data_IF_083061785735
#
_entry.id   IF_083061785735
#
_cell.length_a   1.000
_cell.length_b   1.000
_cell.length_c   1.000
_cell.angle_alpha   90.00
_cell.angle_beta   90.00
_cell.angle_gamma   90.00
#
_symmetry.space_group_name_H-M   'P 1'
#
loop_
_entity.id
_entity.type
_entity.pdbx_description
1 polymer ?
#
# COMPACT_ATOMS: atom_id res chain seq x y z
N UNK A 1 -4.42 14.43 21.24
CA UNK A 1 -4.26 15.91 21.12
C UNK A 1 -3.06 16.22 19.47
N UNK A 2 -3.34 15.08 18.83
CA UNK A 2 -1.83 14.75 17.58
C UNK A 2 -2.88 15.68 16.44
N UNK A 3 -3.78 15.57 15.94
CA UNK A 3 -4.69 16.21 15.25
C UNK A 3 -5.46 17.11 15.57
N UNK A 4 -6.38 16.75 16.83
CA UNK A 4 -7.48 18.18 16.80
C UNK A 4 -6.53 19.42 18.06
N UNK A 5 -4.96 19.07 18.42
CA UNK A 5 -5.05 19.37 19.70
C UNK A 5 -6.00 20.11 20.86
N UNK A 6 -6.97 18.95 21.39
CA UNK A 6 -7.55 19.16 22.40
C UNK A 6 -6.62 19.24 23.71
N UNK A 7 -6.92 19.79 24.65
CA UNK A 7 -6.18 20.37 26.04
C UNK A 7 -6.23 18.91 26.91
N UNK A 8 -4.94 18.42 27.09
CA UNK A 8 -5.32 16.58 27.80
C UNK A 8 -6.52 16.18 28.82
N UNK A 9 -6.61 17.90 29.89
CA UNK A 9 -7.83 17.49 30.90
C UNK A 9 -9.02 17.50 30.45
N UNK A 10 -8.90 18.46 29.28
CA UNK A 10 -10.43 18.42 28.30
C UNK A 10 -10.64 17.42 27.73
N UNK A 11 -9.74 16.83 27.17
CA UNK A 11 -10.19 15.38 26.45
C UNK A 11 -10.64 14.39 27.82
N UNK A 12 -9.82 14.33 28.67
CA UNK A 12 -9.90 13.43 29.49
C UNK A 12 -11.64 13.59 30.10
N UNK A 13 -12.04 14.73 30.49
CA UNK A 13 -13.70 15.09 30.33
C UNK A 13 -14.65 14.58 29.79
N UNK A 14 -13.96 15.07 28.48
CA UNK A 14 -15.15 14.57 27.24
C UNK A 14 -15.03 13.10 27.00
N UNK A 15 -13.94 12.47 27.53
CA UNK A 15 -13.98 10.65 27.79
C UNK A 15 -14.50 9.86 28.92
N UNK A 16 -15.15 10.91 29.80
CA UNK A 16 -15.17 10.28 30.82
C UNK A 16 -17.05 10.74 31.00
N UNK A 17 -17.64 11.62 29.92
CA UNK A 17 -18.87 11.85 30.35
C UNK A 17 -19.86 11.16 29.44
N UNK A 18 -20.75 10.61 29.46
CA UNK A 18 -22.18 10.08 28.38
C UNK A 18 -22.87 10.86 27.79
N UNK A 19 -22.69 12.16 27.78
CA UNK A 19 -23.76 13.58 27.27
C UNK A 19 -22.87 14.25 26.17
N UNK A 20 -21.54 13.98 25.96
CA UNK A 20 -20.51 14.17 25.32
C UNK A 20 -21.12 15.92 25.26
N UNK A 21 -20.02 16.75 24.30
CA UNK A 21 -20.04 18.25 24.34
C UNK A 21 -20.96 18.60 23.05
N UNK A 22 -21.65 20.02 23.50
CA UNK A 22 -22.62 20.00 22.14
C UNK A 22 -22.18 21.96 21.97
N UNK A 23 -22.46 22.32 21.32
CA UNK A 23 -22.83 23.67 20.85
C UNK A 23 -20.97 24.44 20.88
N UNK A 24 -21.23 25.31 21.14
CA UNK A 24 -19.74 26.69 21.25
C UNK A 24 -18.75 25.94 22.19
N UNK A 25 -18.79 25.44 23.05
CA UNK A 25 -18.66 24.65 24.04
C UNK A 25 -17.42 23.44 23.23
N UNK A 26 -18.16 22.94 21.87
CA UNK A 26 -17.41 21.74 21.27
C UNK A 26 -16.07 22.40 20.58
N UNK A 27 -16.75 23.69 19.94
CA UNK A 27 -15.65 24.71 18.83
C UNK A 27 -14.44 25.24 19.88
N UNK A 28 -14.68 25.68 20.87
CA UNK A 28 -13.70 25.90 22.03
C UNK A 28 -12.99 25.08 22.55
N UNK A 29 -13.60 24.27 22.62
CA UNK A 29 -12.25 22.79 23.29
C UNK A 29 -11.80 22.08 21.91
N UNK A 30 -11.88 22.76 20.67
CA UNK A 30 -11.11 21.98 19.66
C UNK A 30 -11.89 20.57 19.24
N UNK A 31 -13.18 19.72 19.44
CA UNK A 31 -13.73 18.87 19.36
C UNK A 31 -13.89 19.32 17.32
N UNK A 32 -14.75 19.74 17.30
CA UNK A 32 -15.20 20.37 15.75
C UNK A 32 -14.62 21.39 15.44
N UNK A 33 -15.05 21.65 13.98
CA UNK A 33 -14.23 23.23 13.35
C UNK A 33 -14.97 24.82 13.18
N UNK A 34 -16.49 23.89 13.08
CA UNK A 34 -17.15 24.80 13.12
C UNK A 34 -19.02 24.70 13.95
N UNK A 35 -19.79 25.34 14.21
CA UNK A 35 -20.75 25.05 14.82
C UNK A 35 -21.90 26.24 14.04
N UNK A 36 -22.84 25.23 13.59
CA UNK A 36 -23.49 26.41 12.80
C UNK A 36 -25.36 25.96 12.91
N UNK A 37 -26.33 26.94 12.88
CA UNK A 37 -27.82 27.20 12.99
C UNK A 37 -28.24 25.72 11.99
N UNK A 38 -28.88 25.08 12.56
CA UNK A 38 -29.73 23.84 11.72
C UNK A 38 -30.37 24.60 10.46
N UNK A 39 -31.10 25.60 10.65
CA UNK A 39 -31.43 26.35 9.22
C UNK A 39 -30.88 26.96 8.15
N UNK A 40 -29.56 26.41 8.55
CA UNK A 40 -27.86 26.73 7.42
C UNK A 40 -27.37 25.90 7.24
N UNK A 41 -27.67 24.75 7.84
CA UNK A 41 -26.31 23.91 8.19
C UNK A 41 -25.42 23.32 6.34
N UNK A 42 -27.32 23.05 5.82
CA UNK A 42 -26.86 22.68 4.42
C UNK A 42 -26.18 23.24 3.42
N UNK A 43 -26.27 24.65 3.62
CA UNK A 43 -26.05 25.85 2.81
C UNK A 43 -24.34 25.93 3.28
N UNK A 44 -24.08 25.67 4.47
CA UNK A 44 -22.96 26.21 4.79
C UNK A 44 -21.80 24.52 5.07
N UNK A 45 -22.51 23.29 4.67
CA UNK A 45 -21.54 22.45 4.46
C UNK A 45 -21.28 22.62 2.85
N UNK A 46 -22.36 22.85 1.98
CA UNK A 46 -22.25 22.52 0.38
C UNK A 46 -21.65 23.89 0.40
N UNK A 47 -21.41 24.72 1.26
CA UNK A 47 -20.26 25.95 0.68
C UNK A 47 -18.71 25.63 0.80
N UNK A 48 -18.71 24.83 2.18
CA UNK A 48 -17.53 24.20 2.72
C UNK A 48 -16.89 23.62 1.59
N UNK A 49 -17.38 22.66 1.05
CA UNK A 49 -17.34 21.24 0.02
C UNK A 49 -16.67 22.01 -1.04
N UNK A 50 -17.54 23.03 -1.88
CA UNK A 50 -17.36 23.70 -2.68
C UNK A 50 -15.62 24.58 -2.25
N UNK A 51 -15.35 25.19 -1.36
CA UNK A 51 -14.61 25.62 -0.83
C UNK A 51 -12.97 24.71 -0.74
N UNK A 52 -13.50 23.55 -0.69
CA UNK A 52 -11.93 22.22 -0.31
C UNK A 52 -12.27 21.83 -1.56
N UNK A 53 -13.27 21.44 -2.28
CA UNK A 53 -12.96 21.27 -3.97
C UNK A 53 -12.39 22.07 -4.15
N UNK A 54 -12.20 23.44 -4.47
CA UNK A 54 -11.50 24.47 -5.28
C UNK A 54 -10.41 24.24 -5.28
N UNK A 55 -9.86 23.62 -4.24
CA UNK A 55 -8.08 24.04 -3.90
C UNK A 55 -7.63 22.58 -4.64
N UNK A 56 -8.29 21.41 -5.19
CA UNK A 56 -8.19 20.75 -6.26
C UNK A 56 -7.69 20.66 -7.38
N UNK A 57 -6.65 20.10 -7.91
CA UNK A 57 -6.43 20.60 -9.11
C UNK A 57 -7.08 19.42 -10.49
N UNK A 58 -7.66 18.33 -10.01
CA UNK A 58 -8.10 17.76 -10.95
C UNK A 58 -9.88 17.30 -11.10
N UNK A 59 -10.36 18.53 -10.92
CA UNK A 59 -12.20 18.80 -11.29
C UNK A 59 -12.61 18.15 -11.85
N UNK A 60 -12.20 17.88 -13.35
CA UNK A 60 -12.84 17.55 -14.15
C UNK A 60 -12.21 16.32 -14.85
N UNK A 61 -11.59 15.49 -14.16
CA UNK A 61 -10.71 14.30 -14.58
C UNK A 61 -11.77 13.26 -14.68
N UNK A 62 -11.65 12.19 -15.53
CA UNK A 62 -12.36 10.70 -16.03
C UNK A 62 -12.13 10.23 -15.14
N UNK A 63 -12.34 9.33 -14.26
CA UNK A 63 -12.37 8.52 -13.44
C UNK A 63 -12.01 6.92 -14.21
N UNK A 64 -10.96 6.16 -13.17
CA UNK A 64 -11.83 5.01 -13.81
C UNK A 64 -12.66 3.70 -12.99
N UNK A 65 -12.77 2.74 -13.95
CA UNK A 65 -13.84 2.08 -13.22
C UNK A 65 -12.75 0.74 -12.15
N UNK A 66 -13.11 0.66 -11.19
CA UNK A 66 -12.68 -0.56 -10.16
C UNK A 66 -13.48 -1.69 -10.66
N UNK A 67 -12.79 -2.30 -11.97
CA UNK A 67 -13.57 -3.42 -12.18
C UNK A 67 -13.41 -5.12 -10.79
N UNK A 68 -14.68 -5.55 -10.22
CA UNK A 68 -14.12 -7.04 -9.23
C UNK A 68 -13.52 -7.25 -9.63
N UNK A 69 -12.65 -7.92 -8.53
CA UNK A 69 -11.47 -8.41 -8.32
C UNK A 69 -12.17 -9.84 -8.63
N UNK A 70 -11.05 -10.88 -9.80
CA UNK A 70 -10.85 -11.62 -10.30
C UNK A 70 -10.35 -13.15 -9.00
N UNK A 71 -11.20 -13.94 -7.94
CA UNK A 71 -10.28 -14.42 -7.12
C UNK A 71 -10.99 -15.93 -7.18
N UNK A 72 -9.61 -16.84 -7.10
CA UNK A 72 -10.30 -18.46 -6.65
C UNK A 72 -9.90 -18.47 -5.50
N UNK A 73 -10.84 -19.38 -4.35
CA UNK A 73 -10.23 -19.47 -3.31
C UNK A 73 -10.28 -21.37 -3.03
N UNK A 74 -9.39 -22.14 -2.82
CA UNK A 74 -9.15 -23.55 -2.76
C UNK A 74 -10.05 -23.87 -1.92
N UNK A 75 -10.20 -25.21 -1.50
CA UNK A 75 -10.39 -26.38 -0.25
C UNK A 75 -9.48 -25.83 1.09
N UNK A 76 -8.41 -25.93 0.52
CA UNK A 76 -7.36 -25.88 1.50
C UNK A 76 -7.12 -24.70 2.04
N UNK A 77 -7.92 -23.53 1.71
CA UNK A 77 -7.93 -21.84 1.51
C UNK A 77 -6.67 -21.42 1.35
N UNK A 78 -5.93 -21.55 0.13
CA UNK A 78 -5.26 -21.01 -1.32
C UNK A 78 -6.02 -20.22 -1.86
N UNK A 79 -5.37 -18.97 -2.15
CA UNK A 79 -6.12 -17.98 -2.84
C UNK A 79 -5.48 -17.96 -4.14
N UNK A 80 -5.94 -17.48 -5.52
CA UNK A 80 -5.79 -17.61 -6.63
C UNK A 80 -6.18 -16.34 -7.44
N UNK A 81 -5.12 -15.03 -7.92
CA UNK A 81 -5.43 -14.11 -8.40
C UNK A 81 -4.99 -13.89 -9.88
N UNK A 82 -4.85 -13.26 -10.36
CA UNK A 82 -4.25 -12.98 -12.05
C UNK A 82 -2.52 -12.73 -11.70
N UNK A 83 -2.07 -11.53 -10.63
CA UNK A 83 -0.86 -11.29 -9.86
C UNK A 83 -0.39 -11.66 -9.09
N UNK A 84 -1.26 -12.63 -8.24
CA UNK A 84 -0.62 -12.74 -6.76
C UNK A 84 -1.38 -14.23 -6.41
N UNK A 85 -0.14 -15.20 -6.19
CA UNK A 85 -0.77 -16.43 -5.09
C UNK A 85 -0.53 -16.51 -4.10
N UNK A 86 -1.40 -17.17 -3.52
CA UNK A 86 -1.35 -17.48 -1.83
C UNK A 86 -1.32 -19.03 -1.97
N UNK A 87 -0.20 -19.83 -1.45
CA UNK A 87 -0.40 -20.89 -0.69
C UNK A 87 -0.60 -21.18 0.72
N UNK A 88 -1.61 -22.25 0.68
CA UNK A 88 -1.39 -22.57 2.44
C UNK A 88 -1.22 -23.64 2.91
N UNK A 89 -0.03 -23.81 3.33
CA UNK A 89 0.77 -24.93 4.51
C UNK A 89 -0.07 -25.39 5.85
N UNK A 90 -0.92 -26.15 5.99
CA UNK A 90 -1.56 -25.85 7.73
C UNK A 90 -0.48 -26.22 8.08
N UNK A 91 -0.45 -27.48 8.15
CA UNK A 91 0.64 -28.35 9.02
C UNK A 91 1.70 -27.64 9.47
N UNK A 92 2.14 -26.55 8.46
CA UNK A 92 3.32 -25.90 9.00
C UNK A 92 2.93 -24.49 9.06
N UNK A 93 1.66 -24.12 9.45
CA UNK A 93 1.34 -22.72 9.73
C UNK A 93 2.06 -21.46 9.09
N UNK A 94 1.65 -22.04 7.57
CA UNK A 94 2.83 -21.08 6.58
C UNK A 94 1.60 -20.71 5.75
N UNK A 95 1.78 -19.58 5.26
CA UNK A 95 1.27 -18.74 4.03
C UNK A 95 2.49 -18.56 3.17
N UNK A 96 2.80 -18.52 1.62
CA UNK A 96 3.60 -18.19 0.73
C UNK A 96 2.43 -17.43 -0.33
N UNK A 97 3.42 -15.81 -0.41
CA UNK A 97 2.65 -15.02 -1.17
C UNK A 97 3.66 -14.90 -2.25
N UNK A 98 3.56 -15.41 -3.79
CA UNK A 98 3.76 -15.48 -4.31
C UNK A 98 3.28 -13.81 -6.06
N UNK A 99 4.23 -13.06 -5.23
CA UNK A 99 3.65 -12.04 -6.51
C UNK A 99 4.44 -12.10 -8.09
N UNK A 100 3.48 -12.09 -8.92
CA UNK A 100 3.79 -12.17 -10.50
C UNK A 100 4.31 -11.01 -11.23
N UNK A 101 5.46 -10.46 -11.82
CA UNK A 101 5.92 -9.31 -12.00
C UNK A 101 4.81 -8.99 -13.63
N UNK A 102 5.54 -8.09 -14.21
CA UNK A 102 4.44 -7.65 -15.81
C UNK A 102 5.09 -9.09 -16.79
N UNK A 103 4.10 -9.55 -17.85
CA UNK A 103 4.65 -10.27 -18.98
C UNK A 103 4.50 -9.20 -19.76
N UNK A 104 3.64 -7.97 -19.72
CA UNK A 104 3.88 -6.79 -21.36
C UNK A 104 4.45 -5.93 -20.65
N UNK A 105 4.98 -5.08 -21.75
CA UNK A 105 5.52 -3.86 -21.61
C UNK A 105 4.91 -3.00 -20.72
N UNK A 106 5.70 -1.71 -19.59
CA UNK A 106 4.95 -0.96 -19.40
C UNK A 106 4.04 -0.05 -20.34
N UNK A 107 2.96 0.78 -19.72
CA UNK A 107 1.92 1.40 -20.78
C UNK A 107 2.63 2.48 -21.33
N UNK A 108 2.69 3.02 -22.97
CA UNK A 108 3.25 3.60 -23.50
C UNK A 108 3.02 5.18 -23.04
N UNK A 109 2.32 5.33 -22.40
CA UNK A 109 1.96 6.70 -21.87
C UNK A 109 0.59 7.04 -20.60
N UNK A 110 0.61 8.25 -20.53
CA UNK A 110 -0.63 8.28 -20.05
C UNK A 110 -1.84 7.84 -20.30
N UNK A 111 -1.94 8.41 -21.18
CA UNK A 111 -3.49 7.76 -22.33
C UNK A 111 -3.48 6.85 -22.20
N UNK A 112 -2.63 5.52 -22.22
CA UNK A 112 -3.02 4.35 -22.18
C UNK A 112 -2.72 3.81 -20.69
N UNK A 113 -2.28 3.78 -20.18
CA UNK A 113 -2.35 4.03 -18.57
C UNK A 113 -3.54 4.21 -18.03
N UNK A 114 -4.52 5.12 -18.56
CA UNK A 114 -5.68 5.54 -18.26
C UNK A 114 -6.70 4.27 -19.07
N UNK A 115 -6.50 4.08 -20.14
CA UNK A 115 -7.06 3.02 -21.21
C UNK A 115 -7.61 1.70 -20.20
N UNK A 116 -5.87 1.09 -19.56
CA UNK A 116 -6.26 -0.08 -19.06
C UNK A 116 -6.71 0.12 -17.86
N UNK A 117 -6.99 1.44 -17.20
CA UNK A 117 -7.67 1.63 -15.80
C UNK A 117 -6.82 1.02 -15.04
N UNK A 118 -7.90 -0.01 -14.08
CA UNK A 118 -7.90 -1.06 -13.12
C UNK A 118 -7.38 -2.49 -13.80
N UNK A 119 -6.83 -2.53 -15.01
CA UNK A 119 -6.22 -3.69 -15.74
C UNK A 119 -4.58 -3.25 -15.45
N UNK A 120 -4.10 -1.98 -15.43
CA UNK A 120 -2.83 -1.70 -15.32
C UNK A 120 -2.19 -2.53 -14.35
N UNK A 121 -0.34 -3.22 -14.49
CA UNK A 121 0.24 -4.07 -13.85
C UNK A 121 0.04 -3.77 -12.37
N UNK A 122 0.64 -1.97 -12.14
CA UNK A 122 0.60 -1.49 -11.06
C UNK A 122 -0.29 -1.72 -9.95
N UNK A 123 -1.63 -1.09 -10.65
CA UNK A 123 -2.89 -0.57 -9.92
C UNK A 123 -3.99 -2.20 -9.61
N UNK A 124 -3.36 -3.68 -10.88
CA UNK A 124 -3.72 -4.84 -10.31
C UNK A 124 -3.13 -5.33 -9.28
N UNK A 125 -2.34 -5.52 -9.26
CA UNK A 125 -1.20 -6.49 -8.00
C UNK A 125 -1.29 -5.47 -6.87
N UNK A 126 -1.14 -4.20 -7.26
CA UNK A 126 -1.56 -3.67 -5.34
C UNK A 126 -3.25 -4.25 -4.90
N UNK A 127 -4.21 -4.29 -5.88
CA UNK A 127 -5.45 -4.45 -5.46
C UNK A 127 -5.29 -6.14 -4.77
N UNK A 128 -4.94 -6.75 -6.00
CA UNK A 128 -4.76 -8.27 -5.48
C UNK A 128 -4.37 -8.52 -4.03
N UNK A 129 -2.68 -7.88 -4.17
CA UNK A 129 -1.54 -8.09 -2.56
C UNK A 129 -2.69 -7.78 -1.66
N UNK A 130 -3.58 -6.43 -1.66
CA UNK A 130 -4.14 -5.90 -0.44
C UNK A 130 -5.46 -6.53 -0.25
N UNK A 131 -5.97 -7.42 -0.75
CA UNK A 131 -6.84 -8.22 -0.86
C UNK A 131 -6.26 -9.85 -0.05
N UNK A 132 -5.33 -9.77 -0.59
CA UNK A 132 -4.78 -11.32 0.23
C UNK A 132 -4.40 -11.19 0.82
N UNK A 133 -3.73 -10.05 1.70
CA UNK A 133 -2.90 -10.06 2.80
C UNK A 133 -4.21 -9.54 4.16
N UNK A 134 -5.17 -8.89 3.80
CA UNK A 134 -6.65 -8.80 4.38
C UNK A 134 -7.42 -10.29 4.82
N UNK A 135 -7.52 -10.84 3.87
CA UNK A 135 -8.24 -12.44 3.97
C UNK A 135 -7.12 -13.49 4.78
N UNK A 136 -5.64 -13.28 4.91
CA UNK A 136 -4.60 -13.30 5.98
C UNK A 136 -5.01 -13.61 7.31
N UNK A 137 -5.35 -11.73 7.16
CA UNK A 137 -4.96 -11.71 8.33
C UNK A 137 -6.64 -11.89 9.05
N UNK A 138 -7.45 -11.85 8.66
CA UNK A 138 -9.02 -12.17 9.13
C UNK A 138 -9.48 -13.51 9.48
N UNK A 139 -9.12 -14.32 7.93
CA UNK A 139 -9.45 -15.59 7.83
C UNK A 139 -8.60 -16.66 8.31
N UNK A 140 -7.60 -16.55 7.99
CA UNK A 140 -6.22 -17.47 8.29
C UNK A 140 -5.18 -16.68 9.95
N UNK A 141 -6.45 -17.20 10.56
CA UNK A 141 -5.74 -16.99 12.27
C UNK A 141 -4.80 -18.31 12.50
N UNK A 142 -4.44 -18.94 12.24
CA UNK A 142 -3.38 -19.87 12.49
C UNK A 142 -2.53 -19.92 11.70
N UNK A 143 -2.05 -19.53 10.53
CA UNK A 143 -0.97 -19.05 9.96
C UNK A 143 -0.35 -18.45 10.33
N UNK A 144 0.98 -18.72 11.22
CA UNK A 144 1.75 -17.65 12.22
C UNK A 144 2.70 -16.88 11.31
N UNK A 145 2.95 -17.60 10.20
CA UNK A 145 4.01 -17.28 9.23
C UNK A 145 3.59 -16.74 7.73
N UNK A 146 3.99 -15.93 6.80
CA UNK A 146 3.97 -15.54 5.67
C UNK A 146 5.07 -15.02 5.16
N UNK A 147 5.36 -15.71 4.11
CA UNK A 147 6.30 -15.73 3.47
C UNK A 147 5.91 -15.12 2.02
N UNK A 148 6.90 -14.19 1.53
CA UNK A 148 6.73 -13.16 0.48
C UNK A 148 7.76 -13.97 -1.05
N UNK A 149 7.62 -13.82 -1.97
CA UNK A 149 8.44 -14.16 -3.49
C UNK A 149 7.45 -13.14 -4.14
N UNK A 150 8.46 -13.45 -5.79
CA UNK A 150 8.33 -12.79 -6.17
C UNK A 150 8.80 -13.72 -7.66
N UNK A 151 8.19 -13.58 -8.60
CA UNK A 151 8.97 -14.34 -10.10
C UNK A 151 8.57 -12.92 -11.07
N UNK A 152 9.62 -12.70 -12.17
CA UNK A 152 9.63 -12.13 -13.57
C UNK A 152 10.64 -11.24 -14.11
N UNK A 153 10.81 -10.13 -14.43
CA UNK A 153 11.92 -9.60 -14.83
C UNK A 153 11.71 -7.75 -14.31
N UNK A 154 12.90 -8.07 -13.18
CA UNK A 154 13.06 -6.81 -12.17
C UNK A 154 13.09 -5.02 -13.11
N UNK A 155 13.58 -5.32 -14.76
CA UNK A 155 14.01 -4.36 -15.62
C UNK A 155 12.31 -3.63 -15.89
N UNK A 156 11.24 -5.15 -16.19
CA UNK A 156 9.92 -4.71 -16.56
C UNK A 156 8.76 -4.04 -14.96
N UNK A 157 9.04 -4.44 -13.98
CA UNK A 157 8.78 -3.92 -12.71
C UNK A 157 9.01 -2.35 -12.70
N UNK A 158 10.65 -2.66 -13.02
CA UNK A 158 10.55 -0.69 -13.16
C UNK A 158 10.44 0.34 -14.18
N UNK A 159 10.59 -0.25 -14.84
CA UNK A 159 9.72 -0.11 -16.38
C UNK A 159 8.36 0.86 -16.33
N UNK A 160 7.47 -0.22 -15.40
CA UNK A 160 6.07 0.05 -15.00
C UNK A 160 5.75 1.01 -13.88
N UNK A 161 6.54 1.41 -13.02
CA UNK A 161 6.91 2.13 -12.08
C UNK A 161 7.42 3.39 -12.61
N UNK A 162 8.29 3.57 -13.78
CA UNK A 162 9.11 5.05 -13.64
C UNK A 162 7.87 5.64 -14.60
N UNK A 163 6.76 5.36 -15.34
CA UNK A 163 5.80 5.57 -15.54
C UNK A 163 5.27 6.14 -14.46
N UNK A 164 4.56 5.80 -13.85
CA UNK A 164 3.81 6.15 -12.70
C UNK A 164 4.94 7.60 -11.90
N UNK A 165 5.91 7.51 -11.66
CA UNK A 165 6.92 8.20 -10.98
C UNK A 165 6.72 9.94 -11.76
N UNK A 166 7.55 9.21 -13.39
CA UNK A 166 7.80 10.22 -14.07
C UNK A 166 5.93 11.23 -13.71
N UNK A 167 5.40 10.69 -13.65
CA UNK A 167 3.97 11.44 -14.15
C UNK A 167 3.05 12.04 -12.62
N UNK A 168 3.64 11.52 -11.60
CA UNK A 168 2.65 11.59 -10.45
C UNK A 168 2.27 13.18 -10.06
N UNK A 169 3.30 14.19 -10.34
CA UNK A 169 2.21 15.47 -10.14
C UNK A 169 1.53 15.97 -11.12
N UNK A 170 1.82 15.33 -12.29
CA UNK A 170 0.36 15.92 -13.45
C UNK A 170 -0.53 14.97 -13.93
N UNK A 171 0.04 13.83 -13.10
CA UNK A 171 -1.58 13.28 -13.34
C UNK A 171 -1.86 12.38 -11.90
N UNK A 172 -3.21 12.27 -12.14
CA UNK A 172 -4.01 12.02 -10.72
C UNK A 172 -3.97 10.54 -10.98
N UNK A 173 -4.12 9.42 -11.70
CA UNK A 173 -4.14 8.02 -11.70
C UNK A 173 -2.39 7.47 -10.96
N UNK A 174 -1.92 8.15 -11.49
CA UNK A 174 -0.26 7.82 -11.24
C UNK A 174 0.12 8.03 -9.83
N UNK A 175 -0.57 9.10 -9.64
CA UNK A 175 -0.18 10.11 -8.16
C UNK A 175 -1.16 8.55 -7.21
N UNK A 176 -2.46 8.42 -7.91
CA UNK A 176 -3.01 7.87 -6.44
C UNK A 176 -2.27 6.32 -6.65
N UNK A 177 -2.11 5.78 -7.66
CA UNK A 177 -1.63 4.14 -7.85
C UNK A 177 -0.37 4.01 -6.64
N UNK A 178 0.18 4.82 -6.41
CA UNK A 178 1.90 5.54 -5.51
C UNK A 178 0.86 4.90 -4.50
N UNK A 179 0.18 6.18 -4.33
CA UNK A 179 -0.63 6.12 -2.83
C UNK A 179 -0.75 5.33 -2.26
N UNK A 180 -1.69 4.07 -3.07
CA UNK A 180 -1.96 3.33 -3.02
C UNK A 180 -0.97 1.67 -2.24
N UNK A 181 0.00 2.19 -3.29
CA UNK A 181 0.75 1.16 -3.07
C UNK A 181 1.66 1.31 -1.23
N UNK A 182 2.05 2.91 -1.35
CA UNK A 182 1.99 3.28 0.16
C UNK A 182 1.44 2.69 1.35
N UNK A 183 0.22 2.39 1.05
CA UNK A 183 -1.09 2.05 2.15
C UNK A 183 -1.24 0.89 2.03
N UNK A 184 -0.81 -0.22 0.77
CA UNK A 184 -0.82 -1.82 1.44
C UNK A 184 0.62 -2.08 1.50
N UNK A 185 1.61 -1.34 1.42
CA UNK A 185 2.78 -1.47 1.69
C UNK A 185 3.09 -1.46 3.57
N UNK A 186 2.06 -0.07 4.04
CA UNK A 186 1.96 0.29 5.87
C UNK A 186 1.06 -1.19 6.02
N UNK A 187 0.40 -1.74 5.61
CA UNK A 187 -0.65 -2.94 6.12
C UNK A 187 0.48 -4.23 5.93
N UNK A 188 1.26 -4.52 4.93
CA UNK A 188 2.73 -5.76 5.48
C UNK A 188 3.06 -4.93 7.00
N UNK A 189 3.81 -3.79 6.80
CA UNK A 189 4.04 -3.43 8.23
C UNK A 189 3.67 -3.86 9.38
N UNK A 190 2.13 -3.81 9.30
CA UNK A 190 1.37 -3.31 10.30
C UNK A 190 0.37 -5.31 10.72
N UNK A 191 0.98 -6.25 10.06
CA UNK A 191 0.40 -7.08 9.40
C UNK A 191 0.96 -8.20 11.03
N UNK A 192 -0.16 -9.07 11.82
CA UNK A 192 0.16 -9.16 13.09
C UNK A 192 0.78 -10.74 12.69
N UNK A 193 2.21 -11.51 11.80
CA UNK A 193 2.23 -12.33 11.37
C UNK A 193 3.94 -12.78 11.30
N UNK A 194 4.52 -13.49 11.47
CA UNK A 194 6.25 -13.17 10.93
C UNK A 194 6.01 -13.32 9.78
N UNK A 195 7.21 -12.65 9.23
CA UNK A 195 6.61 -11.82 8.15
C UNK A 195 8.49 -12.23 7.64
N UNK A 196 8.63 -13.20 6.18
CA UNK A 196 9.99 -13.60 5.34
C UNK A 196 9.81 -13.28 3.98
N UNK A 197 11.05 -12.59 3.36
CA UNK A 197 10.68 -12.72 2.13
C UNK A 197 12.24 -14.03 1.32
N UNK A 198 12.32 -14.10 0.03
CA UNK A 198 13.24 -15.38 0.08
C UNK A 198 13.30 -14.38 -1.53
N UNK A 199 14.34 -13.86 -2.07
CA UNK A 199 15.17 -13.58 -3.10
C UNK A 199 15.82 -14.98 -3.30
N UNK A 200 14.74 -15.23 -4.54
CA UNK A 200 15.46 -16.72 -5.33
C UNK A 200 15.32 -16.38 -6.65
N UNK A 201 16.57 -17.36 -7.20
CA UNK A 201 16.56 -16.73 -8.94
C UNK A 201 15.34 -16.79 -9.53
N UNK A 202 15.21 -15.48 -10.49
CA UNK A 202 14.13 -15.62 -11.28
C UNK A 202 13.16 -14.59 -10.58
N UNK A 203 13.77 -14.13 -9.42
CA UNK A 203 12.73 -12.89 -8.74
C UNK A 203 12.64 -12.16 -9.07
N UNK A 204 11.53 -11.20 -8.60
CA UNK A 204 12.02 -9.63 -9.16
C UNK A 204 11.06 -8.51 -8.14
N UNK A 205 11.84 -8.29 -7.34
CA UNK A 205 12.14 -7.76 -6.43
C UNK A 205 13.02 -6.51 -6.55
N UNK A 206 12.10 -5.76 -7.31
CA UNK A 206 12.71 -3.98 -7.84
C UNK A 206 11.87 -3.00 -7.42
N UNK A 207 12.25 -2.28 -7.17
CA UNK A 207 11.59 -0.59 -6.80
C UNK A 207 10.62 -0.88 -5.81
N UNK A 208 9.04 -0.66 -5.89
CA UNK A 208 7.83 -0.83 -5.18
C UNK A 208 8.11 -2.04 -4.71
N UNK A 209 8.55 -3.61 -5.40
CA UNK A 209 8.27 -4.95 -4.96
C UNK A 209 9.56 -4.88 -3.55
N UNK A 210 10.73 -4.39 -3.71
CA UNK A 210 11.71 -3.95 -3.30
C UNK A 210 11.47 -4.00 -1.55
N UNK A 211 10.56 -2.69 -1.67
CA UNK A 211 9.62 -1.98 -0.15
C UNK A 211 9.29 -3.42 0.71
N UNK A 212 8.71 -4.88 -0.11
CA UNK A 212 8.57 -5.89 0.75
C UNK A 212 9.96 -6.18 1.68
N UNK A 213 10.79 -5.87 0.63
CA UNK A 213 12.26 -6.77 1.83
C UNK A 213 12.91 -5.93 2.90
N UNK A 214 12.52 -5.28 2.78
CA UNK A 214 12.08 -3.71 4.14
C UNK A 214 11.04 -3.86 4.80
N UNK A 215 10.04 -4.66 4.53
CA UNK A 215 9.02 -4.86 5.44
C UNK A 215 8.96 -5.71 6.17
N UNK A 216 9.19 -6.67 5.91
CA UNK A 216 9.58 -8.20 6.53
C UNK A 216 10.31 -8.01 7.55
N UNK A 217 10.58 -8.65 8.75
CA UNK A 217 11.09 -9.76 9.63
C UNK A 217 12.41 -9.68 9.27
N UNK A 218 12.63 -10.74 8.24
CA UNK A 218 13.87 -11.35 7.42
C UNK A 218 13.76 -11.46 6.33
N UNK A 219 14.38 -10.85 5.07
CA UNK A 219 15.11 -11.52 4.00
C UNK A 219 15.73 -12.06 3.36
N UNK A 220 16.19 -13.32 2.69
CA UNK A 220 16.76 -14.40 2.53
C UNK A 220 17.29 -14.32 1.39
N UNK A 221 18.71 -13.91 0.80
CA UNK A 221 18.65 -13.74 -0.84
C UNK A 221 19.24 -15.15 -1.15
N UNK A 222 19.22 -16.07 -2.38
CA UNK A 222 20.01 -16.93 -2.74
C UNK A 222 21.46 -15.91 -3.24
N UNK A 223 22.43 -17.21 -3.15
CA UNK A 223 23.67 -16.68 -3.74
C UNK A 223 23.99 -17.21 -4.72
N UNK A 224 24.54 -16.64 -5.83
CA UNK A 224 25.05 -17.48 -7.24
C UNK A 224 24.11 -18.25 -7.75
N UNK A 225 24.46 -18.71 -8.84
CA UNK A 225 23.58 -19.79 -9.83
C UNK A 225 23.75 -21.34 -9.62
N UNK A 226 23.06 -21.84 -9.43
CA UNK A 226 22.57 -23.36 -9.48
C UNK A 226 22.50 -24.52 -10.43
N UNK A 227 23.18 -25.75 -10.52
CA UNK A 227 23.20 -26.71 -11.30
C UNK A 227 22.29 -26.97 -11.55
N UNK A 228 21.74 -26.83 -13.23
CA UNK A 228 20.10 -27.30 -13.43
C UNK A 228 18.63 -25.81 -13.93
N UNK A 229 19.27 -24.60 -12.55
CA UNK A 229 18.73 -23.66 -12.51
C UNK A 229 19.00 -22.40 -13.62
N UNK A 230 18.06 -22.46 -14.68
CA UNK A 230 18.21 -21.71 -16.03
C UNK A 230 17.54 -20.26 -15.84
N UNK A 231 16.94 -20.05 -14.39
CA UNK A 231 16.33 -18.46 -13.97
C UNK A 231 17.65 -17.89 -13.68
N UNK A 232 17.44 -16.31 -14.31
CA UNK A 232 18.19 -15.21 -13.83
C UNK A 232 18.78 -15.01 -12.39
N UNK A 233 19.99 -15.11 -12.20
CA UNK A 233 20.37 -14.98 -10.73
C UNK A 233 19.58 -14.16 -10.06
N UNK A 234 19.02 -14.12 -8.37
CA UNK A 234 18.53 -13.32 -7.89
C UNK A 234 19.01 -12.30 -7.43
N UNK A 235 18.78 -11.06 -7.70
CA UNK A 235 18.89 -9.88 -7.30
C UNK A 235 18.03 -8.73 -6.55
N UNK A 236 18.20 -7.42 -6.80
CA UNK A 236 17.31 -6.27 -6.16
C UNK A 236 17.74 -5.47 -6.34
N UNK A 237 16.95 -4.79 -7.24
CA UNK A 237 16.79 -3.60 -7.99
C UNK A 237 16.34 -2.46 -7.01
N UNK A 238 17.34 -1.19 -6.73
CA UNK A 238 16.37 0.00 -6.15
C UNK A 238 16.44 0.68 -7.24
N UNK A 239 15.14 1.68 -7.08
CA UNK A 239 14.49 2.90 -7.57
C UNK A 239 14.23 4.09 -6.70
N UNK A 240 13.86 5.03 -7.25
CA UNK A 240 13.46 6.17 -6.38
C UNK A 240 12.33 6.01 -5.51
N UNK A 241 11.59 4.60 -5.59
CA UNK A 241 10.62 3.94 -4.56
C UNK A 241 11.10 4.00 -3.47
N UNK A 242 12.50 3.66 -3.18
CA UNK A 242 13.12 3.30 -1.80
C UNK A 242 13.11 4.24 -1.24
N UNK A 243 13.29 5.27 -1.92
CA UNK A 243 14.25 6.50 -0.50
C UNK A 243 13.02 7.79 -0.43
N UNK A 244 11.67 7.74 -0.37
CA UNK A 244 11.02 8.17 0.61
C UNK A 244 9.49 8.08 -0.09
N UNK A 245 9.21 7.60 -1.15
CA UNK A 245 7.67 7.68 -1.73
C UNK A 245 6.55 6.82 -0.94
N UNK A 246 7.54 6.00 -0.10
CA UNK A 246 6.34 4.86 0.96
C UNK A 246 6.63 4.67 2.22
N UNK A 247 6.59 5.72 2.76
CA UNK A 247 7.42 6.20 4.51
C UNK A 247 5.43 4.84 5.55
N UNK A 248 6.70 4.51 6.26
CA UNK A 248 5.66 3.58 7.07
C UNK A 248 4.95 4.85 8.19
N UNK A 249 4.42 4.12 9.20
CA UNK A 249 3.42 4.73 10.04
C UNK A 249 3.91 5.66 10.72
N UNK A 250 5.43 5.49 10.98
CA UNK A 250 6.59 6.32 12.31
C UNK A 250 7.07 7.30 10.97
N UNK A 251 5.91 7.79 9.53
CA UNK A 251 7.00 8.89 8.68
C UNK A 251 8.30 8.78 8.55
N UNK A 252 8.84 7.50 8.42
CA UNK A 252 10.22 6.97 7.91
C UNK A 252 10.47 5.96 6.73
N UNK A 253 11.04 6.20 5.78
CA UNK A 253 11.69 4.83 4.74
C UNK A 253 11.20 3.41 5.67
N UNK A 254 11.03 2.77 5.01
CA UNK A 254 11.88 1.08 5.31
C UNK A 254 13.20 1.03 5.46
N UNK A 255 14.25 1.76 4.48
CA UNK A 255 15.93 2.11 4.54
C UNK A 255 16.09 2.50 5.48
N UNK A 256 15.13 3.71 5.98
CA UNK A 256 15.46 4.06 7.28
C UNK A 256 15.35 3.73 8.46
N UNK A 257 14.27 3.15 8.57
CA UNK A 257 14.43 2.47 9.62
C UNK A 257 15.08 1.36 9.96
N UNK A 258 15.87 0.59 8.72
CA UNK A 258 16.94 -0.56 8.99
C UNK A 258 17.67 0.16 9.15
N UNK A 259 18.18 1.48 8.86
CA UNK A 259 19.55 2.14 9.32
C UNK A 259 19.31 3.08 10.23
N UNK A 260 18.50 2.85 10.91
CA UNK A 260 17.70 4.29 11.98
C UNK A 260 19.40 4.96 12.83
N UNK A 261 20.45 4.38 13.14
CA UNK A 261 21.53 4.76 13.69
C UNK A 261 22.51 4.84 12.73
N UNK A 262 22.58 5.04 11.58
CA UNK A 262 23.35 5.02 10.72
C UNK A 262 23.04 5.58 9.46
N UNK A 263 21.59 7.06 9.70
CA UNK A 263 21.21 7.64 8.24
C UNK A 263 21.77 7.84 7.04
N UNK A 264 23.55 7.98 7.66
CA UNK A 264 24.35 8.99 6.40
C UNK A 264 24.32 7.06 5.26
N UNK A 265 23.86 5.56 5.21
CA UNK A 265 23.89 4.89 4.70
C UNK A 265 23.00 4.40 3.66
N UNK A 266 21.80 5.49 3.91
CA UNK A 266 20.84 5.39 2.88
C UNK A 266 20.61 5.92 1.74
#
# INVERSE_FOLDING_TARGET
TDKRKVRRDLADVFCSVEEGVKGKRAQEWRLVDEVVANSKFEETVSARAAEFAARHKDKDAKGIELKPLQRSIAEDGSLTYSLVEVQVERDKRLATVTLNGPQDAAPAGIADLHRQGSQTWMLRLARELDDAILQLRLNELELGVVVFRSQGSPEQVAAHEALLFANRETDWLSREILLYWKRVLKRIDLTSRSLVALVENGSCFAGVLAEILFAVDRSYMMEGDFEGDNRPVASITLTQANFGPFPMSNGLTRLQTRFLGEPEKV
#
